data_IF_724573560071
#
_entry.id   IF_724573560071
#
_cell.length_a   1.000
_cell.length_b   1.000
_cell.length_c   1.000
_cell.angle_alpha   90.00
_cell.angle_beta   90.00
_cell.angle_gamma   90.00
#
_symmetry.space_group_name_H-M   'P 1'
#
loop_
_entity.id
_entity.type
_entity.pdbx_description
1 polymer ?
#
# COMPACT_ATOMS: atom_id res chain seq x y z
N UNK A 1 5.52 3.22 41.22
CA UNK A 1 5.93 3.54 39.20
C UNK A 1 5.27 4.04 38.73
N UNK A 2 4.85 4.66 37.68
CA UNK A 2 4.03 5.58 37.39
C UNK A 2 3.44 4.99 36.54
N UNK A 3 1.97 5.61 36.71
CA UNK A 3 0.67 5.10 35.97
C UNK A 3 0.71 5.69 34.14
N UNK A 4 1.73 6.91 34.17
CA UNK A 4 2.31 7.15 32.82
C UNK A 4 3.31 6.85 32.15
N UNK A 5 3.91 5.57 32.46
CA UNK A 5 4.33 4.85 31.69
C UNK A 5 3.71 4.10 30.82
N UNK A 6 2.74 3.24 31.48
CA UNK A 6 1.67 2.27 30.94
C UNK A 6 0.29 3.08 29.69
N UNK A 7 0.50 4.56 29.51
CA UNK A 7 -0.45 5.43 28.78
C UNK A 7 0.52 6.02 27.59
N UNK A 8 2.11 5.84 27.30
CA UNK A 8 3.08 5.53 26.27
C UNK A 8 2.75 4.12 24.75
N UNK A 9 1.98 3.56 25.19
CA UNK A 9 1.59 1.80 24.98
C UNK A 9 0.36 2.07 23.60
N UNK A 10 -0.53 3.67 24.03
CA UNK A 10 -1.82 3.98 23.38
C UNK A 10 -1.34 4.67 22.35
N UNK A 11 -1.73 4.57 21.50
CA UNK A 11 -1.59 5.93 19.87
C UNK A 11 -2.97 6.54 20.30
N UNK A 12 -2.10 7.53 19.54
CA UNK A 12 -3.19 8.94 18.99
C UNK A 12 -4.68 8.50 19.13
N UNK A 13 -5.20 7.82 18.28
CA UNK A 13 -7.00 7.83 18.09
C UNK A 13 -7.66 7.09 19.20
N UNK A 14 -6.52 5.72 19.58
CA UNK A 14 -7.20 4.95 20.74
C UNK A 14 -7.46 5.73 22.26
N UNK A 15 -5.92 6.83 21.77
CA UNK A 15 -6.26 7.55 23.30
C UNK A 15 -7.32 8.60 22.77
N UNK A 16 -7.30 9.26 22.28
CA UNK A 16 -8.59 10.16 21.71
C UNK A 16 -9.94 9.64 22.35
N UNK A 17 -10.37 8.37 21.59
CA UNK A 17 -11.28 7.20 21.85
C UNK A 17 -12.04 7.45 23.64
N UNK A 18 -10.61 6.93 24.36
CA UNK A 18 -10.65 7.28 25.13
C UNK A 18 -10.92 8.01 26.22
N UNK A 19 -10.73 9.03 25.46
CA UNK A 19 -10.82 10.41 26.37
C UNK A 19 -12.61 10.88 26.47
N UNK A 20 -13.14 10.04 25.43
CA UNK A 20 -14.45 10.73 24.85
C UNK A 20 -15.27 10.42 25.88
N UNK A 21 -16.57 10.86 26.12
CA UNK A 21 -17.31 10.28 27.28
C UNK A 21 -18.22 8.96 27.12
N UNK A 22 -18.16 8.38 27.59
CA UNK A 22 -19.01 6.97 27.05
C UNK A 22 -20.52 7.10 27.06
N UNK A 23 -21.33 6.81 25.91
CA UNK A 23 -22.55 6.96 25.77
C UNK A 23 -22.98 6.41 27.45
N UNK A 24 -24.09 7.47 27.45
CA UNK A 24 -25.13 6.96 28.48
C UNK A 24 -25.54 4.89 28.68
N UNK A 25 -25.46 4.26 29.27
CA UNK A 25 -25.48 2.97 29.15
C UNK A 25 -24.80 1.92 28.37
N UNK A 26 -23.33 2.45 28.20
CA UNK A 26 -22.50 1.78 27.63
C UNK A 26 -21.11 1.37 28.40
N UNK A 27 -21.23 1.00 29.59
CA UNK A 27 -20.43 0.33 30.21
C UNK A 27 -19.45 -0.75 29.80
N UNK A 28 -20.46 -1.57 28.83
CA UNK A 28 -19.63 -2.44 28.57
C UNK A 28 -19.09 -2.24 26.85
N UNK A 29 -18.87 -0.84 26.48
CA UNK A 29 -18.65 -0.93 25.23
C UNK A 29 -17.40 -1.25 24.60
N UNK A 30 -17.68 -2.14 23.68
CA UNK A 30 -15.95 -2.31 23.07
C UNK A 30 -15.54 -1.36 21.96
N UNK A 31 -14.14 -1.12 21.96
CA UNK A 31 -13.47 -0.85 20.78
C UNK A 31 -12.66 -1.94 19.96
N UNK A 32 -12.74 -1.42 18.61
CA UNK A 32 -11.96 -2.63 17.72
C UNK A 32 -10.74 -1.78 18.09
N UNK A 33 -9.68 -2.53 18.05
CA UNK A 33 -8.35 -2.00 18.42
C UNK A 33 -7.37 -3.52 17.70
N UNK A 34 -5.84 -2.43 16.77
CA UNK A 34 -4.70 -3.57 16.55
C UNK A 34 -3.51 -3.22 17.94
N UNK A 35 -3.30 -4.67 18.11
CA UNK A 35 -2.30 -4.38 19.32
C UNK A 35 -0.92 -5.26 18.57
N UNK A 36 0.11 -4.54 18.30
CA UNK A 36 1.34 -4.90 18.26
C UNK A 36 1.81 -5.14 19.44
N UNK A 37 2.69 -6.45 19.64
CA UNK A 37 2.89 -7.36 20.45
C UNK A 37 3.99 -8.21 20.37
N UNK A 38 4.82 -8.72 21.20
CA UNK A 38 5.58 -9.96 21.23
C UNK A 38 4.86 -11.36 21.24
N UNK A 39 5.65 -12.28 20.40
CA UNK A 39 4.94 -13.43 20.60
C UNK A 39 4.06 -14.18 21.79
N UNK A 40 4.93 -14.05 22.47
CA UNK A 40 4.63 -14.22 23.80
C UNK A 40 3.35 -13.38 23.84
N UNK A 41 3.16 -12.31 24.05
CA UNK A 41 2.33 -11.46 24.05
C UNK A 41 0.77 -11.63 22.82
N UNK A 42 1.13 -12.28 22.08
CA UNK A 42 0.10 -12.44 20.77
C UNK A 42 -0.27 -13.56 21.32
N UNK A 43 0.25 -14.79 22.02
CA UNK A 43 -0.48 -16.52 22.70
C UNK A 43 -0.80 -15.93 23.85
N UNK A 44 -0.79 -14.99 24.59
CA UNK A 44 -1.60 -14.53 25.46
C UNK A 44 -2.90 -14.34 25.19
N UNK A 45 -3.13 -13.69 23.85
CA UNK A 45 -4.22 -12.50 23.29
C UNK A 45 -4.98 -13.45 22.17
N UNK A 46 -4.43 -14.29 22.16
CA UNK A 46 -5.29 -15.50 21.49
C UNK A 46 -6.01 -16.54 22.52
N UNK A 47 -5.26 -17.00 23.38
CA UNK A 47 -6.04 -17.54 24.30
C UNK A 47 -6.68 -16.80 25.63
N UNK A 48 -7.08 -15.30 25.75
CA UNK A 48 -7.65 -14.81 26.49
C UNK A 48 -8.78 -14.24 25.80
N UNK A 49 -8.86 -13.84 24.29
CA UNK A 49 -9.47 -13.06 23.16
C UNK A 49 -10.28 -13.69 22.32
N UNK A 50 -11.09 -12.86 21.66
CA UNK A 50 -11.75 -13.61 20.26
C UNK A 50 -10.89 -12.47 19.50
N UNK A 51 -9.82 -13.04 18.96
CA UNK A 51 -9.03 -12.12 17.77
C UNK A 51 -9.92 -12.52 16.25
N UNK A 52 -10.00 -11.25 16.32
CA UNK A 52 -9.98 -10.94 14.31
C UNK A 52 -9.47 -11.51 13.59
N UNK A 53 -7.95 -11.32 13.91
CA UNK A 53 -7.06 -11.51 12.75
C UNK A 53 -5.86 -11.01 13.40
N UNK A 54 -5.00 -12.11 12.62
CA UNK A 54 -3.33 -11.90 14.24
C UNK A 54 -2.30 -12.10 12.77
N UNK A 55 -0.92 -12.33 12.92
CA UNK A 55 0.19 -12.80 12.41
C UNK A 55 1.13 -12.94 13.44
N UNK A 56 2.11 -14.03 13.20
CA UNK A 56 3.10 -14.58 14.21
C UNK A 56 4.57 -13.85 13.27
N UNK A 57 4.41 -13.65 12.28
CA UNK A 57 5.31 -13.21 11.12
C UNK A 57 5.86 -11.73 11.53
N UNK A 58 4.63 -11.29 11.35
CA UNK A 58 4.56 -10.10 11.99
C UNK A 58 3.54 -9.61 13.31
N UNK A 59 3.91 -10.24 14.49
CA UNK A 59 3.19 -10.17 15.72
C UNK A 59 2.12 -9.08 15.86
N UNK A 60 1.20 -9.37 15.66
CA UNK A 60 -0.07 -8.35 15.81
C UNK A 60 -0.97 -8.79 16.06
N UNK A 61 -2.48 -8.58 17.15
CA UNK A 61 -3.79 -9.08 17.00
C UNK A 61 -4.61 -7.99 16.78
N UNK A 62 -5.67 -8.14 15.79
CA UNK A 62 -6.42 -7.20 15.55
C UNK A 62 -7.89 -7.65 16.79
N UNK A 63 -8.62 -7.20 17.73
CA UNK A 63 -9.74 -7.50 18.53
C UNK A 63 -10.84 -6.55 18.93
N UNK A 64 -11.54 -7.00 19.36
CA UNK A 64 -12.90 -6.10 20.01
C UNK A 64 -12.21 -6.11 21.01
N UNK A 65 -12.00 -4.92 22.51
CA UNK A 65 -12.04 -4.78 23.47
C UNK A 65 -12.58 -3.84 24.71
N UNK A 66 -13.03 -4.40 25.76
CA UNK A 66 -14.18 -3.44 26.50
C UNK A 66 -12.92 -2.58 26.65
N UNK A 67 -13.53 -0.80 26.83
CA UNK A 67 -12.98 0.57 26.90
C UNK A 67 -12.40 -0.03 28.28
N UNK A 68 -12.56 -0.38 29.35
CA UNK A 68 -12.30 -0.58 30.67
C UNK A 68 -11.43 -1.29 30.53
N UNK A 69 -10.79 -2.40 29.60
CA UNK A 69 -9.61 -3.52 29.35
C UNK A 69 -8.23 -2.44 29.17
N UNK A 70 -8.88 -1.93 28.26
CA UNK A 70 -7.69 -0.97 27.61
C UNK A 70 -6.54 -0.64 28.69
N UNK A 71 -6.85 -0.32 29.29
CA UNK A 71 -5.73 0.59 30.42
C UNK A 71 -4.84 -0.89 31.27
N UNK A 72 -5.60 -1.69 31.22
CA UNK A 72 -4.75 -3.35 32.24
C UNK A 72 -3.72 -4.14 30.70
N UNK A 73 -4.70 -3.90 29.41
CA UNK A 73 -4.03 -4.29 28.68
C UNK A 73 -2.90 -3.84 28.48
N UNK A 74 -2.56 -2.38 28.35
CA UNK A 74 -1.58 -1.68 27.96
C UNK A 74 -0.47 -1.76 28.96
N UNK A 75 -0.47 -2.43 30.07
CA UNK A 75 0.66 -2.47 31.69
C UNK A 75 1.25 -4.14 30.71
N UNK A 76 0.39 -4.96 30.08
CA UNK A 76 1.15 -6.39 29.84
C UNK A 76 2.34 -5.89 28.76
N UNK A 77 3.51 -6.63 29.43
CA UNK A 77 4.96 -6.76 29.01
C UNK A 77 5.31 -7.04 27.55
N UNK A 78 4.13 -7.90 27.29
CA UNK A 78 4.04 -8.52 26.12
C UNK A 78 3.08 -7.69 24.74
N UNK A 79 2.84 -6.02 25.20
CA UNK A 79 2.56 -5.51 24.70
C UNK A 79 3.02 -3.92 24.02
N UNK A 80 3.16 -4.00 23.03
CA UNK A 80 4.44 -2.77 22.65
C UNK A 80 3.65 -1.61 22.33
N UNK A 81 2.10 -1.46 21.77
CA UNK A 81 1.62 -0.80 20.98
C UNK A 81 -0.06 -1.01 20.63
N UNK A 82 -0.69 -0.32 21.80
CA UNK A 82 -2.41 -0.74 20.94
C UNK A 82 -3.05 0.66 20.13
N UNK A 83 -3.63 0.55 19.07
CA UNK A 83 -4.23 1.89 18.40
C UNK A 83 -5.79 1.20 17.80
N UNK A 84 -6.25 2.44 17.62
CA UNK A 84 -7.75 2.04 17.35
C UNK A 84 -7.60 1.70 15.60
N UNK A 85 -8.47 0.21 16.02
CA UNK A 85 -8.62 0.03 14.01
C UNK A 85 -9.94 0.80 13.64
N UNK A 86 -9.45 1.62 13.18
CA UNK A 86 -10.19 3.06 12.07
C UNK A 86 -9.70 2.32 10.65
N UNK A 87 -10.78 3.38 9.95
CA UNK A 87 -10.45 3.73 8.51
C UNK A 87 -8.99 4.63 8.40
N UNK A 88 -8.38 4.00 7.62
CA UNK A 88 -6.67 4.52 7.57
C UNK A 88 -6.99 5.23 6.20
N UNK A 89 -7.15 4.98 5.05
CA UNK A 89 -6.59 5.33 4.03
C UNK A 89 -8.24 4.53 2.95
N UNK A 90 -7.85 5.61 1.94
CA UNK A 90 -8.79 5.40 0.65
C UNK A 90 -7.60 5.39 -0.43
N UNK A 91 -8.63 4.70 -1.34
CA UNK A 91 -8.24 4.66 -2.98
C UNK A 91 -8.41 6.48 -3.50
N UNK A 92 -7.45 7.35 -3.86
CA UNK A 92 -7.20 8.39 -4.48
C UNK A 92 -8.86 8.03 -5.61
N UNK A 93 -9.56 8.91 -5.60
CA UNK A 93 -10.39 8.74 -6.84
C UNK A 93 -9.75 9.50 -8.14
N UNK A 94 -9.41 8.09 -8.89
CA UNK A 94 -8.97 8.31 -10.28
C UNK A 94 -9.34 10.01 -11.08
N UNK A 95 -8.29 10.12 -11.31
CA UNK A 95 -8.68 11.15 -12.17
C UNK A 95 -9.30 11.14 -13.81
N UNK A 96 -10.32 11.73 -14.41
CA UNK A 96 -10.80 11.32 -15.54
C UNK A 96 -9.82 11.77 -16.47
N UNK A 97 -9.28 11.01 -17.37
CA UNK A 97 -8.63 10.97 -18.78
C UNK A 97 -8.75 12.45 -19.18
N UNK A 98 -7.89 13.27 -19.77
CA UNK A 98 -7.69 14.28 -19.93
C UNK A 98 -6.58 14.77 -21.50
N UNK A 99 -7.06 14.71 -22.56
CA UNK A 99 -5.88 15.21 -23.41
C UNK A 99 -5.21 14.07 -24.12
N UNK A 100 -4.26 13.80 -24.82
CA UNK A 100 -3.08 12.81 -25.13
C UNK A 100 -3.00 11.07 -24.06
N UNK A 101 -3.23 10.20 -24.64
CA UNK A 101 -3.56 9.01 -24.57
C UNK A 101 -1.54 8.65 -24.47
N UNK A 102 -1.78 7.82 -23.45
CA UNK A 102 -0.59 7.71 -22.90
C UNK A 102 -0.39 5.71 -23.43
N UNK A 103 -0.04 5.69 -24.49
CA UNK A 103 -0.35 4.49 -25.39
C UNK A 103 0.70 3.30 -25.22
N UNK A 104 1.62 3.64 -24.86
CA UNK A 104 3.46 3.02 -25.16
C UNK A 104 4.29 4.12 -23.90
N UNK A 105 3.65 3.94 -23.15
CA UNK A 105 4.55 4.30 -21.42
C UNK A 105 5.24 3.25 -21.27
N UNK A 106 5.14 2.13 -21.62
CA UNK A 106 5.13 0.47 -20.59
C UNK A 106 6.63 0.51 -22.00
N UNK A 107 6.63 0.88 -23.21
CA UNK A 107 7.99 0.36 -23.82
C UNK A 107 8.93 1.68 -23.73
N UNK A 108 8.56 2.70 -23.21
CA UNK A 108 9.57 3.59 -22.94
C UNK A 108 10.23 3.23 -21.82
N UNK A 109 9.98 2.32 -21.10
CA UNK A 109 10.47 2.02 -20.02
C UNK A 109 11.91 1.06 -20.13
N UNK A 110 11.67 0.12 -21.63
CA UNK A 110 11.69 -1.00 -22.03
C UNK A 110 12.82 -0.85 -22.63
N UNK A 111 13.79 -0.28 -22.48
CA UNK A 111 14.81 0.34 -23.51
C UNK A 111 16.37 0.32 -22.60
N UNK A 112 17.10 0.27 -23.63
CA UNK A 112 18.89 -0.33 -22.76
C UNK A 112 19.09 -0.91 -21.83
N UNK A 113 19.77 -1.11 -20.75
CA UNK A 113 19.87 -2.34 -19.92
C UNK A 113 18.57 -2.76 -19.29
N UNK A 114 17.44 -2.27 -19.45
CA UNK A 114 16.29 -3.21 -18.88
C UNK A 114 15.17 -3.74 -20.18
N UNK A 115 15.77 -3.40 -20.92
CA UNK A 115 14.63 -3.75 -22.49
C UNK A 115 14.73 -5.57 -22.10
N UNK A 116 15.49 -6.24 -21.49
CA UNK A 116 15.33 -8.12 -21.62
C UNK A 116 15.17 -8.24 -20.39
N UNK A 117 14.81 -7.38 -19.48
CA UNK A 117 14.32 -7.51 -17.84
C UNK A 117 12.11 -7.62 -17.83
N UNK A 118 12.06 -8.84 -17.56
CA UNK A 118 10.55 -8.56 -16.90
C UNK A 118 10.59 -8.97 -16.04
N UNK A 119 10.89 -9.19 -15.09
CA UNK A 119 10.72 -9.30 -13.19
C UNK A 119 11.18 -11.24 -13.00
N UNK A 120 11.58 -11.39 -13.97
CA UNK A 120 11.79 -12.70 -13.57
C UNK A 120 12.26 -13.36 -11.86
N UNK A 121 11.85 -14.25 -11.70
CA UNK A 121 12.21 -14.62 -9.90
C UNK A 121 11.81 -13.51 -8.93
N UNK A 122 11.20 -12.50 -9.61
CA UNK A 122 10.89 -11.59 -8.19
C UNK A 122 9.27 -11.33 -7.94
N UNK A 123 9.29 -11.26 -6.39
CA UNK A 123 8.02 -11.18 -6.03
C UNK A 123 7.58 -9.67 -6.17
N UNK A 124 6.12 -9.85 -6.40
CA UNK A 124 5.71 -8.33 -6.06
C UNK A 124 4.26 -9.02 -5.32
N UNK A 125 4.17 -8.20 -4.10
CA UNK A 125 2.61 -7.26 -3.65
C UNK A 125 2.06 -6.50 -3.90
N UNK A 126 0.88 -6.69 -4.87
CA UNK A 126 -0.01 -5.16 -4.67
C UNK A 126 -1.14 -5.32 -3.65
N UNK A 127 -1.16 -4.19 -3.03
CA UNK A 127 -1.85 -4.35 -1.87
C UNK A 127 -2.99 -3.13 -2.56
N UNK A 128 -4.51 -3.61 -2.47
CA UNK A 128 -5.53 -2.36 -3.36
C UNK A 128 -6.48 -3.25 -3.41
N UNK A 129 -7.61 -3.15 -4.44
CA UNK A 129 -9.11 -3.02 -3.98
C UNK A 129 -8.93 -4.57 -4.86
N UNK A 130 -8.48 -5.43 -5.22
CA UNK A 130 -8.71 -6.56 -5.88
C UNK A 130 -8.30 -6.89 -7.30
N UNK A 131 -8.92 -8.09 -7.77
CA UNK A 131 -8.15 -8.49 -9.33
C UNK A 131 -9.13 -9.60 -9.32
N UNK A 132 -10.02 -9.44 -10.67
CA UNK A 132 -10.76 -9.56 -11.71
C UNK A 132 -10.01 -10.61 -12.89
N UNK A 133 -10.39 -11.72 -13.46
CA UNK A 133 -9.75 -11.76 -14.18
C UNK A 133 -10.03 -11.80 -15.39
N UNK A 134 -9.24 -11.40 -16.70
CA UNK A 134 -9.02 -10.97 -17.82
C UNK A 134 -8.19 -11.40 -18.92
N UNK A 135 -8.86 -11.15 -20.23
CA UNK A 135 -7.97 -12.36 -21.56
C UNK A 135 -6.82 -12.00 -21.26
N UNK A 136 -6.40 -10.79 -21.39
CA UNK A 136 -4.38 -9.77 -21.67
C UNK A 136 -3.74 -10.04 -20.35
N UNK A 137 -4.39 -10.52 -19.04
CA UNK A 137 -3.57 -10.89 -17.93
C UNK A 137 -3.94 -12.37 -17.73
N UNK A 138 -2.61 -12.97 -17.32
CA UNK A 138 -2.33 -14.44 -17.29
C UNK A 138 -3.14 -14.63 -15.79
N UNK A 139 -3.19 -15.91 -15.92
CA UNK A 139 -4.14 -16.67 -14.39
C UNK A 139 -2.92 -16.64 -13.66
N UNK A 140 -1.88 -16.51 -13.22
CA UNK A 140 -0.81 -16.58 -12.75
C UNK A 140 -0.89 -15.56 -11.23
N UNK A 141 -1.67 -14.60 -12.03
CA UNK A 141 -1.87 -13.76 -10.54
C UNK A 141 -2.93 -14.40 -9.34
N UNK A 142 -1.98 -14.35 -8.06
CA UNK A 142 -2.61 -14.47 -7.22
C UNK A 142 -3.33 -13.72 -6.10
N UNK A 143 -4.78 -13.89 -5.63
CA UNK A 143 -5.31 -13.08 -4.82
C UNK A 143 -5.71 -13.19 -3.66
N UNK A 144 -5.40 -12.26 -2.69
CA UNK A 144 -5.86 -12.77 -1.26
C UNK A 144 -6.70 -11.68 -0.70
N UNK A 145 -7.70 -11.98 0.26
CA UNK A 145 -9.16 -11.26 1.04
C UNK A 145 -8.61 -10.60 1.82
N UNK A 146 -7.92 -9.69 2.41
CA UNK A 146 -7.70 -8.80 4.12
C UNK A 146 -9.04 -8.47 4.24
N UNK A 147 -9.56 -8.28 3.36
CA UNK A 147 -11.36 -7.41 3.92
C UNK A 147 -12.07 -8.53 4.68
N UNK A 148 -11.99 -9.48 4.90
CA UNK A 148 -13.30 -9.95 5.17
C UNK A 148 -14.15 -11.00 4.20
N UNK A 149 -14.44 -10.33 3.36
CA UNK A 149 -16.18 -10.16 2.29
C UNK A 149 -15.93 -11.72 1.95
N UNK A 150 -15.20 -12.08 1.97
CA UNK A 150 -15.40 -13.73 1.01
C UNK A 150 -14.68 -13.33 -0.34
N UNK A 151 -14.12 -12.72 -0.91
CA UNK A 151 -13.96 -12.30 -1.63
C UNK A 151 -12.71 -11.53 -2.24
N UNK A 152 -11.90 -11.32 -4.04
CA UNK A 152 -11.01 -11.02 -4.33
C UNK A 152 -11.09 -10.00 -5.39
N UNK A 153 -12.17 -10.12 -5.98
CA UNK A 153 -12.87 -9.94 -7.17
C UNK A 153 -12.67 -7.85 -7.31
N UNK A 154 -12.31 -7.65 -8.40
CA UNK A 154 -12.34 -6.09 -8.30
C UNK A 154 -13.17 -5.25 -8.49
N UNK A 155 -14.47 -5.10 -7.75
CA UNK A 155 -15.63 -4.29 -7.71
C UNK A 155 -15.33 -2.86 -8.17
N UNK A 156 -14.45 -2.57 -8.11
CA UNK A 156 -13.82 -0.71 -8.40
C UNK A 156 -12.73 -0.69 -9.42
N UNK A 157 -12.13 -1.55 -9.86
CA UNK A 157 -11.46 -1.67 -11.16
C UNK A 157 -10.01 -1.27 -10.78
N UNK A 158 -9.91 -0.15 -9.76
CA UNK A 158 -8.15 0.25 -9.54
C UNK A 158 -6.95 -1.15 -9.36
N UNK A 159 -7.43 -1.75 -8.59
CA UNK A 159 -6.23 -3.20 -8.56
C UNK A 159 -5.85 -3.71 -9.77
N UNK A 160 -7.14 -3.99 -10.64
CA UNK A 160 -7.44 -4.51 -11.72
C UNK A 160 -5.88 -3.71 -12.95
N UNK A 161 -6.58 -2.22 -12.83
CA UNK A 161 -5.47 -1.46 -13.71
C UNK A 161 -4.14 -1.37 -13.41
N UNK A 162 -4.15 -1.36 -11.73
CA UNK A 162 -3.05 -1.67 -11.59
C UNK A 162 -1.92 -3.19 -12.37
N UNK A 163 -2.35 -4.17 -11.88
CA UNK A 163 -1.97 -5.25 -11.96
C UNK A 163 -1.92 -5.43 -13.65
N UNK A 164 -2.33 -4.55 -14.45
CA UNK A 164 -2.46 -4.67 -15.73
C UNK A 164 -0.66 -3.80 -16.42
N UNK A 165 -0.73 -2.95 -15.42
CA UNK A 165 0.85 -2.75 -15.81
C UNK A 165 1.75 -3.19 -15.51
N UNK A 166 1.37 -4.30 -14.57
CA UNK A 166 2.89 -4.85 -13.89
C UNK A 166 2.61 -5.85 -15.32
N UNK A 167 1.51 -7.04 -15.71
CA UNK A 167 1.64 -8.26 -16.20
C UNK A 167 0.24 -8.83 -17.59
N UNK A 168 0.35 -7.07 -18.23
CA UNK A 168 -1.16 -7.53 -19.27
C UNK A 168 0.10 -7.67 -20.42
N UNK A 169 -0.29 -8.62 -21.04
CA UNK A 169 0.05 -8.67 -22.63
C UNK A 169 -0.84 -8.49 -23.44
N UNK A 170 -0.48 -8.39 -24.64
CA UNK A 170 -1.12 -8.00 -26.41
C UNK A 170 -0.98 -6.62 -26.25
N UNK A 171 -2.05 -5.85 -26.82
CA UNK A 171 -1.95 -4.46 -27.00
C UNK A 171 -1.14 -3.80 -26.44
N UNK A 172 -1.56 -3.56 -24.70
CA UNK A 172 -0.39 -2.63 -23.58
C UNK A 172 -0.01 -3.21 -22.54
N UNK A 173 1.35 -4.05 -23.41
CA UNK A 173 1.82 -4.83 -22.67
C UNK A 173 2.52 -4.67 -21.12
N UNK A 174 2.83 -4.97 -19.98
CA UNK A 174 3.13 -4.86 -18.67
C UNK A 174 4.14 -4.95 -18.56
N UNK A 175 4.87 -4.52 -17.69
CA UNK A 175 6.71 -4.26 -17.66
C UNK A 175 7.45 -5.33 -17.20
N UNK A 176 6.38 -5.96 -16.69
CA UNK A 176 7.14 -7.12 -15.65
C UNK A 176 6.10 -8.64 -15.87
N UNK A 177 6.25 -9.01 -16.84
CA UNK A 177 5.14 -9.83 -17.16
C UNK A 177 5.20 -11.31 -16.57
N UNK A 178 6.64 -11.27 -15.87
CA UNK A 178 7.31 -12.72 -15.62
C UNK A 178 7.41 -12.59 -14.00
N UNK A 179 7.20 -11.63 -13.22
CA UNK A 179 7.12 -11.25 -11.87
C UNK A 179 5.89 -12.67 -11.39
N UNK A 180 5.88 -12.24 -10.32
CA UNK A 180 5.11 -13.52 -8.86
C UNK A 180 4.67 -12.72 -8.67
N UNK A 181 3.18 -12.18 -9.07
CA UNK A 181 2.19 -11.09 -8.66
C UNK A 181 1.48 -11.67 -7.32
N UNK A 182 1.41 -11.15 -6.37
CA UNK A 182 0.03 -11.32 -5.52
C UNK A 182 -0.54 -10.03 -5.08
N UNK A 183 -1.97 -10.15 -5.69
CA UNK A 183 -2.88 -8.72 -4.92
C UNK A 183 -3.63 -9.27 -3.83
N UNK A 184 -3.15 -8.53 -2.66
CA UNK A 184 -3.99 -8.51 -1.39
C UNK A 184 -5.32 -7.09 -1.51
N UNK A 185 -6.29 -7.48 -1.57
CA UNK A 185 -7.45 -7.00 -1.74
C UNK A 185 -7.67 -6.69 0.08
N UNK A 186 -7.19 -4.92 0.27
CA UNK A 186 -7.39 -4.50 1.29
C UNK A 186 -8.25 -3.34 1.29
N UNK A 187 -9.06 -3.20 0.40
CA UNK A 187 -9.99 -2.02 0.51
C UNK A 187 -11.85 -2.99 0.23
N UNK A 188 -12.39 -2.53 1.12
CA UNK A 188 -13.98 -2.65 0.67
C UNK A 188 -14.48 -1.93 -0.20
N UNK A 189 -15.64 -2.21 -0.70
CA UNK A 189 -16.92 -1.70 -1.72
C UNK A 189 -17.17 -0.32 -1.42
N UNK A 190 -16.50 0.10 -0.28
CA UNK A 190 -16.43 1.65 0.38
C UNK A 190 -15.19 2.20 -0.72
N UNK A 191 -14.31 1.54 -0.92
CA UNK A 191 -13.24 2.08 -1.19
C UNK A 191 -12.39 2.34 -0.08
N UNK A 192 -12.59 2.15 1.73
CA UNK A 192 -11.47 1.98 2.14
C UNK A 192 -11.03 1.09 3.06
N UNK A 193 -10.09 0.95 3.62
CA UNK A 193 -9.11 0.16 4.47
C UNK A 193 -8.99 0.58 5.90
N UNK A 194 -8.52 -0.14 6.84
CA UNK A 194 -8.12 -0.22 8.02
C UNK A 194 -6.99 -1.01 8.47
N UNK A 195 -6.54 -0.77 9.35
CA UNK A 195 -4.85 -0.71 10.25
C UNK A 195 -4.99 -2.43 10.03
N UNK A 196 -6.02 -3.34 10.52
CA UNK A 196 -6.18 -4.67 10.53
C UNK A 196 -5.74 -5.11 9.19
N UNK A 197 -6.39 -5.04 7.71
CA UNK A 197 -6.41 -5.10 6.84
C UNK A 197 -4.72 -5.11 6.09
N UNK A 198 -4.40 -4.08 6.39
CA UNK A 198 -3.34 -3.34 6.01
C UNK A 198 -1.99 -4.52 6.47
N UNK A 199 -1.88 -4.87 8.24
CA UNK A 199 -1.25 -5.44 8.92
C UNK A 199 -1.23 -6.90 8.19
N UNK A 200 -3.09 -7.57 7.89
CA UNK A 200 -2.86 -8.71 7.70
C UNK A 200 -2.04 -8.77 5.73
N UNK A 201 -1.95 -7.88 5.07
CA UNK A 201 -1.73 -8.43 3.69
C UNK A 201 0.17 -8.14 4.35
N UNK A 202 0.45 -7.20 4.99
CA UNK A 202 2.17 -6.89 5.74
C UNK A 202 2.36 -8.06 6.04
N UNK A 203 1.82 -9.57 6.60
CA UNK A 203 2.26 -10.40 7.00
C UNK A 203 2.34 -11.01 6.33
N UNK A 204 1.57 -11.36 5.38
CA UNK A 204 1.34 -12.58 3.71
C UNK A 204 2.55 -11.97 3.42
N UNK A 205 2.66 -10.67 3.21
CA UNK A 205 4.11 -10.41 2.18
C UNK A 205 5.40 -10.95 2.91
N UNK A 206 5.30 -10.72 4.52
CA UNK A 206 6.66 -11.39 4.97
C UNK A 206 6.40 -12.95 4.91
N UNK A 207 5.67 -13.49 5.62
CA UNK A 207 5.64 -15.34 4.92
C UNK A 207 5.48 -15.41 4.17
N UNK A 208 5.44 -14.98 2.45
CA UNK A 208 5.46 -15.59 1.09
C UNK A 208 7.24 -14.46 1.07
N UNK A 209 7.73 -14.47 1.40
CA UNK A 209 9.41 -13.03 1.25
C UNK A 209 8.96 -12.46 0.17
N UNK A 210 8.41 -11.60 0.23
CA UNK A 210 7.97 -10.85 -1.26
C UNK A 210 9.49 -9.88 -1.16
N UNK A 211 9.97 -9.65 -2.16
CA UNK A 211 11.02 -8.83 -2.78
C UNK A 211 10.34 -6.92 -2.55
N UNK A 212 9.17 -6.63 -3.44
CA UNK A 212 8.17 -5.59 -3.36
C UNK A 212 7.23 -5.52 -2.96
N UNK A 213 6.71 -4.79 -2.31
CA UNK A 213 5.62 -3.82 -1.89
C UNK A 213 5.32 -2.88 -2.50
N UNK A 214 3.70 -3.06 -3.61
CA UNK A 214 3.23 -1.47 -3.89
C UNK A 214 2.07 -1.61 -3.56
N UNK A 215 2.05 -0.04 -2.77
CA UNK A 215 1.05 0.62 -1.89
C UNK A 215 0.38 1.76 -3.14
N UNK A 216 -0.71 1.75 -3.66
CA UNK A 216 -1.69 2.69 -4.83
C UNK A 216 -2.49 3.15 -3.71
N UNK A 217 -2.11 3.91 -2.50
CA UNK A 217 -3.03 4.53 -1.85
C UNK A 217 -2.63 4.74 -0.58
N UNK A 218 -3.21 6.43 -0.52
CA UNK A 218 -2.56 6.59 0.74
C UNK A 218 -3.91 7.36 1.81
N UNK A 219 -3.77 8.05 2.64
CA UNK A 219 -4.14 8.92 3.64
C UNK A 219 -3.56 10.11 4.79
N UNK A 220 -4.19 11.09 4.62
CA UNK A 220 -3.51 12.29 4.92
C UNK A 220 -2.86 12.47 6.24
N UNK A 221 -3.13 11.52 6.93
CA UNK A 221 -2.63 11.81 8.50
C UNK A 221 -1.83 10.33 9.04
N UNK A 222 -0.44 10.47 9.21
CA UNK A 222 0.21 9.14 9.34
C UNK A 222 -0.29 9.13 11.33
N UNK A 223 -0.10 7.41 10.63
CA UNK A 223 -0.61 6.39 11.99
C UNK A 223 1.19 6.16 12.36
N UNK A 224 1.29 5.49 13.48
CA UNK A 224 2.27 4.65 14.19
C UNK A 224 2.35 3.55 14.08
N UNK A 225 1.17 2.63 13.70
CA UNK A 225 1.10 1.39 13.16
C UNK A 225 1.77 1.23 11.97
N UNK A 226 0.95 1.78 11.15
CA UNK A 226 1.47 1.69 9.76
C UNK A 226 3.13 1.83 9.77
N UNK A 227 3.38 2.86 10.39
CA UNK A 227 4.86 3.39 10.29
C UNK A 227 6.01 2.17 10.99
N UNK A 228 5.60 1.86 12.30
CA UNK A 228 6.19 0.46 12.52
C UNK A 228 6.31 -0.69 11.73
N UNK A 229 5.23 -0.65 10.96
CA UNK A 229 5.33 -1.65 9.84
C UNK A 229 5.82 -1.53 9.06
N UNK A 230 5.97 -0.95 7.81
CA UNK A 230 6.75 0.00 7.33
C UNK A 230 8.22 -0.26 7.58
N UNK A 231 8.90 0.26 8.59
CA UNK A 231 10.05 -0.17 9.30
C UNK A 231 10.53 -1.31 9.35
N UNK A 232 9.44 -2.45 9.81
CA UNK A 232 9.59 -3.70 9.85
C UNK A 232 9.75 -4.69 8.60
N UNK A 233 9.27 -4.43 7.49
CA UNK A 233 8.89 -4.91 6.25
C UNK A 233 10.49 -4.17 5.65
N UNK A 234 10.75 -3.11 5.85
CA UNK A 234 11.89 -2.55 5.19
C UNK A 234 13.04 -3.12 6.03
N UNK A 235 13.13 -3.35 7.27
CA UNK A 235 14.05 -4.51 7.65
C UNK A 235 14.27 -5.65 7.50
N UNK A 236 13.16 -6.22 7.13
CA UNK A 236 13.19 -7.68 6.43
C UNK A 236 13.84 -7.92 4.92
N UNK A 237 14.53 -6.76 4.21
CA UNK A 237 14.51 -6.57 2.99
C UNK A 237 13.60 -6.35 1.36
N UNK A 238 12.49 -6.11 2.31
CA UNK A 238 11.66 -5.95 1.80
C UNK A 238 11.36 -4.31 0.80
N UNK A 239 11.40 -4.03 -0.44
CA UNK A 239 11.33 -2.95 -1.16
C UNK A 239 10.06 -2.36 -0.89
N UNK A 240 9.75 -1.06 -0.46
CA UNK A 240 8.49 -0.16 -0.70
C UNK A 240 8.40 0.47 -0.99
N UNK A 241 6.85 0.64 -1.85
CA UNK A 241 6.84 1.95 -2.86
C UNK A 241 5.50 2.43 -2.62
N UNK A 242 5.06 3.53 -2.89
CA UNK A 242 3.34 4.40 -2.17
C UNK A 242 3.36 5.33 -3.49
N UNK A 243 2.45 5.79 -3.34
CA UNK A 243 1.76 6.90 -4.21
C UNK A 243 1.79 8.05 -3.36
N UNK A 244 2.18 9.29 -3.86
CA UNK A 244 2.53 10.03 -3.49
C UNK A 244 1.33 10.96 -2.81
N UNK A 245 0.04 10.67 -3.63
CA UNK A 245 -1.20 11.39 -2.88
C UNK A 245 -1.72 12.33 -4.62
N UNK A 246 -2.97 12.22 -4.83
CA UNK A 246 -3.66 13.42 -5.50
C UNK A 246 -4.22 15.14 -5.00
N UNK A 247 -3.27 15.60 -3.70
CA UNK A 247 -3.86 16.89 -3.27
C UNK A 247 -3.18 17.66 -3.65
N UNK A 248 -2.00 17.41 -4.54
CA UNK A 248 -1.36 18.91 -5.38
C UNK A 248 -2.17 20.16 -5.80
N UNK A 249 -1.88 21.31 -5.95
CA UNK A 249 -0.22 21.36 -5.90
C UNK A 249 0.65 22.10 -4.72
N UNK A 250 -0.50 22.02 -3.70
CA UNK A 250 -0.23 22.97 -2.70
C UNK A 250 1.46 22.35 -2.31
N UNK A 251 2.05 22.69 -1.16
CA UNK A 251 3.18 22.07 -0.36
C UNK A 251 2.89 21.56 0.95
N UNK A 252 3.01 20.06 1.52
CA UNK A 252 2.95 19.21 2.18
C UNK A 252 1.68 18.67 2.36
N UNK A 253 1.51 18.15 1.41
CA UNK A 253 0.02 17.26 0.54
C UNK A 253 0.22 16.01 -0.09
N UNK A 254 1.36 15.24 0.78
CA UNK A 254 2.00 14.63 1.06
C UNK A 254 0.89 13.10 1.89
N UNK A 255 0.89 12.45 1.02
CA UNK A 255 0.20 11.00 2.17
C UNK A 255 1.12 10.13 2.48
N UNK A 256 0.10 9.36 3.43
CA UNK A 256 1.45 8.19 4.38
C UNK A 256 0.54 6.97 4.00
N UNK A 257 1.03 5.81 3.11
CA UNK A 257 2.27 5.37 3.58
C UNK A 257 3.33 6.24 2.96
N UNK A 258 3.42 6.92 1.76
CA UNK A 258 4.61 7.76 1.17
C UNK A 258 5.61 8.43 1.49
N UNK A 259 4.59 9.34 2.80
CA UNK A 259 5.56 9.95 3.56
C UNK A 259 6.59 9.86 4.37
N UNK A 260 6.39 8.20 5.05
CA UNK A 260 7.46 7.74 6.02
C UNK A 260 8.86 7.41 5.32
N UNK A 261 9.50 7.53 5.71
CA UNK A 261 11.19 7.28 5.26
C UNK A 261 12.01 6.00 4.43
N UNK A 262 11.31 5.05 5.41
CA UNK A 262 11.73 3.47 4.53
C UNK A 262 10.81 3.18 3.26
N UNK A 263 9.85 4.49 2.95
CA UNK A 263 9.04 4.05 1.85
C UNK A 263 9.30 5.03 0.38
N UNK A 264 9.57 4.46 -0.90
CA UNK A 264 9.88 4.99 -1.68
C UNK A 264 9.08 6.10 -2.31
N UNK A 265 8.44 7.01 -2.25
CA UNK A 265 7.23 7.96 -2.99
C UNK A 265 7.21 8.20 -4.21
N UNK A 266 6.72 8.26 -4.81
CA UNK A 266 6.01 8.59 -6.48
C UNK A 266 5.05 9.53 -6.68
N UNK A 267 5.28 10.43 -7.43
CA UNK A 267 4.95 11.78 -7.74
C UNK A 267 4.51 10.91 -9.12
N UNK A 268 3.70 11.93 -9.93
CA UNK A 268 3.21 11.55 -11.43
C UNK A 268 3.51 12.66 -12.14
N UNK A 269 3.99 12.62 -13.21
CA UNK A 269 4.26 13.24 -14.46
C UNK A 269 3.12 12.98 -15.63
N UNK A 270 3.12 14.17 -16.82
CA UNK A 270 2.77 13.93 -17.91
C UNK A 270 3.69 13.05 -18.97
N UNK A 271 3.48 12.63 -20.29
CA UNK A 271 4.26 11.81 -21.32
C UNK A 271 5.36 12.99 -21.55
N UNK A 272 5.33 14.61 -21.14
CA UNK A 272 6.16 15.47 -21.91
C UNK A 272 7.34 15.14 -20.16
N UNK A 273 6.83 14.75 -19.46
CA UNK A 273 7.90 15.10 -18.01
C UNK A 273 7.35 15.82 -17.07
N UNK A 274 6.62 16.42 -16.97
CA UNK A 274 5.94 17.58 -16.55
C UNK A 274 5.18 17.35 -15.39
N UNK A 275 5.51 17.61 -14.09
CA UNK A 275 4.73 17.17 -12.78
C UNK A 275 3.43 17.34 -12.88
N UNK A 276 2.54 17.07 -12.65
CA UNK A 276 0.62 16.48 -13.06
C UNK A 276 0.36 17.67 -11.69
N UNK A 277 -0.36 18.72 -12.19
CA UNK A 277 -0.89 19.96 -11.01
C UNK A 277 -1.28 18.85 -9.33
N UNK A 278 -2.07 17.87 -10.22
CA UNK A 278 -2.57 17.04 -9.12
C UNK A 278 -1.82 16.13 -8.35
N UNK A 279 -0.36 16.14 -8.52
CA UNK A 279 0.59 15.03 -7.75
C UNK A 279 1.33 15.95 -6.20
N UNK A 280 0.87 15.07 -4.99
CA UNK A 280 1.11 15.88 -3.95
C UNK A 280 2.84 16.09 -4.35
N UNK A 281 2.46 16.96 -2.83
CA UNK A 281 4.19 17.50 -2.75
C UNK A 281 4.56 17.25 -1.05
N UNK A 282 6.03 17.15 -1.35
CA UNK A 282 6.45 17.25 0.19
C UNK A 282 6.47 19.05 1.19
N UNK A 283 6.75 19.18 2.03
CA UNK A 283 6.98 20.39 2.38
C UNK A 283 8.59 20.74 1.89
N UNK A 284 8.48 22.50 1.77
CA UNK A 284 10.00 22.86 1.68
C UNK A 284 10.75 22.57 2.34
N UNK A 285 12.20 22.23 2.77
CA UNK A 285 13.05 22.18 3.52
C UNK A 285 13.11 20.74 4.56
N UNK A 286 11.74 19.46 3.81
CA UNK A 286 11.97 18.82 5.32
C UNK A 286 12.46 17.57 4.71
N UNK A 287 13.17 17.14 5.81
CA UNK A 287 14.11 15.93 5.31
C UNK A 287 13.80 14.78 6.19
N UNK A 288 13.78 13.80 5.48
CA UNK A 288 13.96 13.43 4.12
C UNK A 288 13.15 13.99 3.57
N UNK A 289 14.00 14.42 1.82
CA UNK A 289 12.96 15.05 0.98
C UNK A 289 11.64 13.89 0.44
N UNK A 290 10.45 14.36 0.04
CA UNK A 290 9.79 13.58 -0.76
C UNK A 290 8.94 14.44 -1.54
N UNK A 291 8.63 14.07 -2.58
CA UNK A 291 8.54 12.39 -3.38
C UNK A 291 9.92 12.17 -3.28
N UNK A 292 10.15 11.02 -3.98
CA UNK A 292 11.22 10.71 -3.94
C UNK A 292 12.14 10.75 -5.57
N UNK A 293 10.85 10.40 -6.42
CA UNK A 293 10.91 10.37 -7.86
C UNK A 293 9.73 10.57 -8.13
N UNK A 294 9.71 11.06 -9.51
CA UNK A 294 8.15 11.14 -10.20
C UNK A 294 8.35 10.27 -11.64
N UNK A 295 7.19 9.31 -11.44
CA UNK A 295 6.82 8.97 -13.03
C UNK A 295 5.51 9.05 -13.67
N UNK A 296 5.54 8.23 -14.93
CA UNK A 296 3.94 8.82 -15.51
C UNK A 296 2.93 8.28 -14.49
N UNK A 297 2.44 9.40 -14.75
CA UNK A 297 1.05 8.90 -13.87
C UNK A 297 -0.59 9.78 -14.38
N UNK A 298 -0.02 9.92 -15.87
CA UNK A 298 -1.29 10.89 -16.36
C UNK A 298 -1.80 10.36 -17.78
N UNK A 299 -3.16 9.77 -17.68
CA UNK A 299 -3.72 9.53 -19.10
C UNK A 299 -3.19 7.65 -19.31
N UNK A 300 -3.13 6.70 -18.56
CA UNK A 300 -2.43 6.14 -19.14
C UNK A 300 -3.62 5.02 -19.06
N UNK A 301 -2.89 4.12 -20.09
CA UNK A 301 -3.71 3.07 -20.98
C UNK A 301 -3.95 1.99 -20.02
N UNK A 302 -4.82 1.31 -19.56
CA UNK A 302 -5.09 -0.05 -18.63
C UNK A 302 -5.80 -0.78 -18.77
N UNK A 303 -5.88 -2.06 -18.71
CA UNK A 303 -7.33 -3.30 -18.37
C UNK A 303 -8.14 -2.68 -17.76
N UNK A 304 -9.27 -2.67 -18.33
CA UNK A 304 -10.52 -2.32 -17.69
C UNK A 304 -11.12 -3.40 -16.29
N UNK A 305 -11.56 -3.72 -15.14
CA UNK A 305 -11.93 -4.70 -14.51
C UNK A 305 -13.18 -5.22 -15.28
N UNK A 306 -13.77 -6.06 -15.37
CA UNK A 306 -15.17 -6.82 -15.73
C UNK A 306 -15.86 -6.16 -14.77
N UNK A 307 -15.55 -6.90 -13.20
CA UNK A 307 -16.86 -6.77 -12.42
C UNK A 307 -16.41 -4.63 -12.29
N UNK A 308 -15.70 -4.29 -12.46
CA UNK A 308 -15.54 -2.38 -11.96
C UNK A 308 -15.81 -1.24 -13.35
N UNK A 309 -16.09 -0.04 -12.77
CA UNK A 309 -16.22 0.77 -13.88
C UNK A 309 -15.91 2.40 -13.71
N UNK A 310 -14.26 2.03 -13.02
CA UNK A 310 -13.67 3.39 -13.26
C UNK A 310 -12.89 3.60 -14.40
N UNK A 311 -12.36 4.99 -14.44
CA UNK A 311 -11.54 5.40 -15.47
C UNK A 311 -12.03 6.16 -16.82
N UNK A 312 -11.90 6.55 -17.69
CA UNK A 312 -12.31 6.54 -19.04
C UNK A 312 -12.44 5.58 -19.56
N UNK A 313 -13.81 4.92 -20.47
CA UNK A 313 -13.26 3.98 -21.24
C UNK A 313 -12.81 4.72 -23.17
N UNK A 314 -11.58 3.57 -23.29
CA UNK A 314 -10.72 3.75 -24.19
C UNK A 314 -11.06 2.90 -25.65
N UNK A 315 -11.13 1.67 -25.13
CA UNK A 315 -11.84 0.63 -26.31
C UNK A 315 -12.31 -0.50 -25.33
N UNK A 316 -12.92 -1.70 -26.13
CA UNK A 316 -13.78 -3.07 -25.41
C UNK A 316 -12.41 -3.70 -24.34
N UNK A 317 -12.50 -3.30 -23.29
CA UNK A 317 -11.72 -4.24 -22.19
C UNK A 317 -10.69 -3.33 -21.71
N UNK A 318 -10.32 -1.90 -22.20
CA UNK A 318 -9.85 -0.55 -21.64
C UNK A 318 -9.85 0.68 -21.20
N UNK A 319 -9.28 1.16 -20.46
CA UNK A 319 -9.37 2.43 -19.77
C UNK A 319 -8.68 3.41 -19.58
N UNK A 320 -8.54 4.97 -19.70
CA UNK A 320 -7.50 5.76 -19.38
C UNK A 320 -8.38 6.08 -18.23
N UNK A 321 -6.92 6.62 -17.18
CA UNK A 321 -6.91 7.22 -15.97
C UNK A 321 -5.69 7.86 -15.44
N UNK A 322 -5.99 8.80 -14.72
CA UNK A 322 -4.44 9.62 -13.82
C UNK A 322 -4.61 9.74 -12.53
N UNK A 323 -2.89 9.44 -12.39
CA UNK A 323 -3.32 9.32 -10.56
C UNK A 323 -1.81 9.22 -10.25
N UNK A 324 -1.00 9.64 -9.26
CA UNK A 324 -0.11 8.75 -8.14
C UNK A 324 -0.27 7.47 -8.17
N UNK A 325 -1.16 7.02 -8.23
CA UNK A 325 -1.69 5.71 -7.90
C UNK A 325 -1.37 4.60 -9.23
N UNK A 326 -1.15 5.27 -10.28
CA UNK A 326 -0.52 4.43 -11.43
C UNK A 326 0.67 5.23 -11.62
N UNK A 327 1.39 6.09 -11.38
CA UNK A 327 2.63 5.90 -11.05
C UNK A 327 3.84 5.06 -10.37
N UNK A 328 2.81 5.00 -9.58
CA UNK A 328 3.34 4.01 -7.80
C UNK A 328 3.86 2.68 -8.70
N UNK A 329 2.80 2.11 -9.42
CA UNK A 329 3.09 0.25 -9.65
C UNK A 329 4.23 0.38 -10.95
N UNK A 330 4.75 1.28 -11.68
CA UNK A 330 5.65 1.81 -12.66
C UNK A 330 7.34 1.75 -11.53
N UNK A 331 6.89 2.26 -10.55
CA UNK A 331 8.03 2.02 -9.89
C UNK A 331 8.11 0.69 -9.18
N UNK A 332 7.34 0.08 -8.94
CA UNK A 332 7.56 -1.29 -8.54
C UNK A 332 8.09 -2.37 -9.49
N UNK A 333 7.31 -2.39 -10.98
CA UNK A 333 8.27 -2.80 -12.05
C UNK A 333 9.69 -2.32 -11.64
N UNK A 334 9.94 -0.98 -12.13
CA UNK A 334 11.92 -0.83 -11.82
C UNK A 334 12.29 -1.57 -10.98
N UNK A 335 11.91 -1.28 -9.65
CA UNK A 335 12.12 -2.03 -8.65
C UNK A 335 12.64 -3.76 -9.46
N UNK A 336 11.61 -4.08 -9.58
CA UNK A 336 11.64 -5.72 -9.72
C UNK A 336 12.77 -5.86 -10.69
N UNK A 337 12.57 -5.09 -12.03
CA UNK A 337 13.74 -5.14 -12.76
C UNK A 337 14.96 -5.21 -12.27
N UNK A 338 15.61 -4.39 -11.43
CA UNK A 338 16.80 -3.48 -10.62
C UNK A 338 17.26 -5.28 -9.76
N UNK A 339 16.10 -5.82 -9.30
CA UNK A 339 16.16 -6.85 -8.78
C UNK A 339 16.82 -8.00 -9.30
N UNK A 340 16.00 -8.47 -10.65
CA UNK A 340 16.32 -9.41 -11.25
C UNK A 340 17.21 -9.26 -12.27
N UNK A 341 18.12 -7.97 -12.53
CA UNK A 341 19.83 -7.98 -12.96
C UNK A 341 20.37 -8.20 -11.83
N UNK A 342 20.03 -7.91 -10.34
CA UNK A 342 21.00 -8.12 -9.63
C UNK A 342 20.66 -9.49 -9.02
N UNK A 343 20.20 -10.43 -9.10
CA UNK A 343 19.98 -12.07 -8.41
C UNK A 343 19.24 -11.79 -7.08
N UNK A 344 18.25 -11.08 -7.34
CA UNK A 344 17.47 -10.50 -5.81
C UNK A 344 17.65 -10.29 -4.36
N UNK A 345 19.34 -9.60 -4.45
CA UNK A 345 19.95 -10.01 -3.16
C UNK A 345 20.03 -8.60 -2.99
N UNK A 346 19.51 -7.34 -3.67
CA UNK A 346 20.05 -5.94 -3.38
C UNK A 346 19.19 -5.49 -2.48
N UNK A 347 19.41 -4.57 -1.06
CA UNK A 347 18.78 -4.29 -0.28
C UNK A 347 17.92 -3.20 -0.66
N UNK A 348 16.58 -2.91 0.22
CA UNK A 348 15.78 -1.86 -0.25
C UNK A 348 16.41 -0.46 -0.33
N UNK A 349 17.45 -0.25 0.24
CA UNK A 349 18.23 1.09 0.16
C UNK A 349 18.71 1.24 -0.90
N UNK A 350 19.82 -0.03 -1.81
CA UNK A 350 20.32 -0.04 -3.12
C UNK A 350 19.45 0.13 -3.62
N UNK A 351 17.92 -0.94 -3.89
CA UNK A 351 17.57 -0.25 -4.79
C UNK A 351 17.08 1.16 -4.98
N UNK A 352 16.29 2.31 -4.22
CA UNK A 352 16.05 3.24 -4.05
C UNK A 352 16.98 3.89 -4.41
N UNK A 353 18.20 3.71 -4.11
CA UNK A 353 19.30 4.81 -4.42
C UNK A 353 19.67 4.58 -5.95
N UNK A 354 19.71 3.46 -6.72
CA UNK A 354 19.73 3.68 -7.99
C UNK A 354 18.34 4.31 -8.85
N UNK A 355 17.10 4.02 -8.58
CA UNK A 355 16.11 4.42 -9.19
C UNK A 355 16.46 6.14 -8.42
N UNK A 356 16.49 6.58 -7.80
CA UNK A 356 17.20 8.08 -7.70
C UNK A 356 17.94 8.43 -8.49
N UNK A 357 19.03 7.74 -8.52
CA UNK A 357 20.30 8.17 -9.06
C UNK A 357 20.29 8.48 -10.73
N UNK A 358 19.27 7.07 -11.21
CA UNK A 358 18.71 7.12 -12.49
C UNK A 358 18.02 8.32 -13.22
N UNK A 359 17.20 8.78 -12.11
CA UNK A 359 16.21 9.58 -12.31
C UNK A 359 16.15 11.01 -13.39
N UNK A 360 15.99 11.22 -14.44
CA UNK A 360 16.17 12.64 -15.55
C UNK A 360 16.27 13.75 -14.30
N UNK A 361 16.99 14.10 -14.42
CA UNK A 361 17.30 15.62 -13.75
C UNK A 361 16.51 16.78 -14.35
#
# INVERSE_FOLDING_TARGET
MSTESSLRKIGPALANIMRSPCPAGAANSTVPVVILCSRPGLKMLQRNHQVRSSSAALPYAALDIKRQDVGRLSRDRGIYLMEADERYATVPKPLPACGPRNADVYERYKVGPLRDLDGDGVKIMVQDSGFSPHPDIASDVRAIDCTGEGTTRDQHGHGMAIVSQLKAKGRYPGLVPKAQVTMARIFDNQMSTSLSRILQACSVAVDNQVHVVSMSYGGPVPNIVISMVMRKLYAAGIFLVAAAGNSGPGDGTLEYPAGYDPVLAVAAVDKQGKLASFSSRGRPGQKPMKPDIALEGVNLIMAKSPDGNMGTPVEPGYIAASGTSFACPIGACLAAMILQARGTTSSPAEVAELLRASAQR
#
